data_IF_892150274172
#
_entry.id   IF_892150274172
#
_cell.length_a   1.000
_cell.length_b   1.000
_cell.length_c   1.000
_cell.angle_alpha   90.00
_cell.angle_beta   90.00
_cell.angle_gamma   90.00
#
_symmetry.space_group_name_H-M   'P 1'
#
loop_
_entity.id
_entity.type
_entity.pdbx_description
1 polymer ?
#
# COMPACT_ATOMS: atom_id res chain seq x y z
N UNK A 1 -29.45 11.08 -14.63
CA UNK A 1 -29.22 10.86 -13.43
C UNK A 1 -28.44 10.04 -13.11
N UNK A 2 -27.33 9.46 -13.28
CA UNK A 2 -26.96 8.12 -12.63
C UNK A 2 -26.21 8.15 -11.30
N UNK A 3 -27.29 7.19 -10.03
CA UNK A 3 -26.12 7.24 -8.98
C UNK A 3 -25.40 6.66 -8.87
N UNK A 4 -23.86 7.02 -8.24
CA UNK A 4 -23.11 6.00 -8.29
C UNK A 4 -23.03 5.67 -6.77
N UNK A 5 -23.54 4.61 -7.19
CA UNK A 5 -23.30 3.15 -6.02
C UNK A 5 -22.48 3.09 -5.16
N UNK A 6 -22.16 3.19 -4.34
CA UNK A 6 -21.46 3.06 -3.19
C UNK A 6 -20.72 1.88 -2.69
N UNK A 7 -20.19 0.98 -3.68
CA UNK A 7 -19.94 -0.40 -3.27
C UNK A 7 -19.47 -0.23 -2.16
N UNK A 8 -20.08 -0.64 -0.84
CA UNK A 8 -19.18 -1.02 0.49
C UNK A 8 -18.46 -2.02 0.39
N UNK A 9 -17.17 -1.94 0.58
CA UNK A 9 -16.28 -3.56 0.81
C UNK A 9 -16.94 -4.13 1.68
N UNK A 10 -16.87 -5.89 1.15
CA UNK A 10 -17.53 -6.68 1.80
C UNK A 10 -16.83 -6.77 3.20
N UNK A 11 -17.28 -8.16 4.14
CA UNK A 11 -16.82 -8.04 5.55
C UNK A 11 -15.39 -8.54 5.52
N UNK A 12 -15.25 -9.77 4.17
CA UNK A 12 -14.03 -10.32 4.18
C UNK A 12 -12.98 -9.11 3.35
N UNK A 13 -13.45 -8.39 2.54
CA UNK A 13 -12.16 -7.34 2.07
C UNK A 13 -11.74 -6.42 3.48
N UNK A 14 -12.91 -6.01 4.36
CA UNK A 14 -12.53 -4.86 5.69
C UNK A 14 -11.39 -6.15 6.32
N UNK A 15 -11.45 -7.52 6.54
CA UNK A 15 -10.75 -8.33 7.39
C UNK A 15 -9.43 -8.70 6.76
N UNK A 16 -9.20 -8.74 5.14
CA UNK A 16 -8.17 -8.66 4.74
C UNK A 16 -7.39 -7.59 4.63
N UNK A 17 -7.99 -6.02 4.87
CA UNK A 17 -7.37 -5.34 4.50
C UNK A 17 -6.38 -5.31 5.98
N UNK A 18 -6.63 -5.22 7.53
CA UNK A 18 -6.26 -5.53 8.37
C UNK A 18 -4.88 -6.41 8.59
N UNK A 19 -5.24 -7.56 8.03
CA UNK A 19 -3.90 -8.65 7.39
C UNK A 19 -2.92 -8.01 6.42
N UNK A 20 -3.42 -7.50 5.63
CA UNK A 20 -2.39 -6.94 5.02
C UNK A 20 -1.88 -5.70 5.40
N UNK A 21 -2.50 -5.02 6.31
CA UNK A 21 -2.25 -3.76 6.75
C UNK A 21 -0.92 -3.94 8.15
N UNK A 22 -0.90 -5.02 8.94
CA UNK A 22 -0.22 -5.89 9.83
C UNK A 22 1.06 -6.65 9.16
N UNK A 23 0.93 -6.35 8.08
CA UNK A 23 2.18 -7.78 7.15
C UNK A 23 3.27 -6.46 6.79
N UNK A 24 2.56 -5.40 6.01
CA UNK A 24 3.17 -4.31 5.75
C UNK A 24 4.23 -3.34 7.11
N UNK A 25 3.61 -3.34 8.20
CA UNK A 25 3.95 -2.49 9.16
C UNK A 25 5.36 -3.50 9.61
N UNK A 26 5.26 -4.89 9.57
CA UNK A 26 6.47 -5.84 9.99
C UNK A 26 7.56 -5.84 8.69
N UNK A 27 7.27 -4.92 7.86
CA UNK A 27 8.90 -4.16 6.87
C UNK A 27 9.17 -3.28 6.93
N UNK A 28 8.74 -2.74 7.80
CA UNK A 28 8.95 -0.85 7.87
C UNK A 28 9.85 -0.74 9.04
N UNK A 29 10.70 0.35 8.92
CA UNK A 29 11.64 0.42 10.06
C UNK A 29 10.69 1.62 10.99
N UNK A 30 11.05 1.55 12.43
CA UNK A 30 10.49 2.63 13.08
C UNK A 30 10.96 3.79 12.85
N UNK A 31 10.30 4.52 12.87
CA UNK A 31 10.29 6.37 12.55
C UNK A 31 10.61 6.60 10.85
N UNK A 32 10.32 5.46 10.08
CA UNK A 32 10.33 5.40 8.55
C UNK A 32 9.31 6.24 8.05
N UNK A 33 9.44 6.70 6.90
CA UNK A 33 8.23 7.83 6.39
C UNK A 33 7.56 7.11 4.90
N UNK A 34 7.07 6.18 5.31
CA UNK A 34 6.33 5.51 4.46
C UNK A 34 4.37 5.83 3.89
N UNK A 35 4.05 5.61 2.97
CA UNK A 35 2.72 5.89 2.20
C UNK A 35 2.42 4.57 1.24
N UNK A 36 1.07 4.30 1.99
CA UNK A 36 0.57 3.82 0.50
C UNK A 36 -0.64 4.46 -0.08
N UNK A 37 -0.13 3.70 -1.42
CA UNK A 37 -1.24 4.30 -2.77
C UNK A 37 -1.49 3.53 -3.25
N UNK A 38 -2.28 3.56 -4.52
CA UNK A 38 -3.08 3.17 -5.37
C UNK A 38 -3.50 1.46 -4.92
N UNK A 39 -4.17 1.59 -3.74
CA UNK A 39 -4.32 0.25 -3.08
C UNK A 39 -5.62 -0.76 -3.82
N UNK A 40 -5.88 -1.85 -4.51
CA UNK A 40 -6.67 -2.24 -5.51
C UNK A 40 -6.45 -3.82 -4.71
N UNK A 41 -8.48 -4.49 -4.66
CA UNK A 41 -8.68 -5.75 -4.47
C UNK A 41 -8.81 -6.59 -5.48
N UNK A 42 -8.05 -7.43 -5.58
CA UNK A 42 -8.39 -7.94 -7.20
C UNK A 42 -9.50 -9.00 -7.52
N UNK A 43 -9.89 -9.14 -8.40
CA UNK A 43 -11.40 -10.26 -8.50
C UNK A 43 -10.69 -11.20 -9.08
N UNK A 44 -9.93 -11.61 -9.75
CA UNK A 44 -9.03 -12.90 -9.80
C UNK A 44 -8.87 -14.04 -8.64
N UNK A 45 -8.86 -13.09 -7.46
CA UNK A 45 -8.08 -13.83 -6.17
C UNK A 45 -8.51 -13.21 -5.24
N UNK A 46 -8.40 -13.79 -3.83
CA UNK A 46 -8.06 -13.05 -2.55
C UNK A 46 -6.84 -12.26 -2.28
N UNK A 47 -6.29 -11.08 -3.27
CA UNK A 47 -5.48 -10.14 -3.24
C UNK A 47 -4.77 -8.95 -3.19
N UNK A 48 -4.43 -8.45 -2.59
CA UNK A 48 -4.23 -7.04 -2.66
C UNK A 48 -3.07 -6.08 -3.57
N UNK A 49 -3.30 -5.91 -4.22
CA UNK A 49 -2.22 -5.25 -4.97
C UNK A 49 -2.25 -3.09 -4.23
N UNK A 50 -0.72 -2.93 -4.19
CA UNK A 50 -0.74 -1.81 -3.38
C UNK A 50 1.07 -1.45 -4.10
N UNK A 51 0.85 -0.13 -3.94
CA UNK A 51 2.45 0.33 -3.70
C UNK A 51 3.00 1.71 -2.41
N UNK A 52 4.15 1.16 -2.02
CA UNK A 52 4.46 2.08 -1.00
C UNK A 52 5.24 2.96 -1.56
N UNK A 53 5.58 3.88 -0.92
CA UNK A 53 6.25 5.27 -1.38
C UNK A 53 7.22 5.58 -0.19
N UNK A 54 8.20 5.21 0.03
CA UNK A 54 9.22 5.14 1.14
C UNK A 54 10.78 5.72 0.48
N UNK A 55 11.63 6.78 1.49
CA UNK A 55 12.99 6.54 1.13
C UNK A 55 13.61 5.41 0.92
N UNK A 56 14.72 5.91 -0.28
CA UNK A 56 15.84 4.77 -0.18
C UNK A 56 17.00 4.88 -0.28
N UNK A 57 17.86 4.34 -0.94
CA UNK A 57 19.74 4.98 -0.58
C UNK A 57 19.26 6.58 -1.09
N UNK A 58 20.50 7.12 -0.66
CA UNK A 58 21.07 8.59 -1.29
C UNK A 58 19.42 9.84 -0.92
N UNK A 59 18.39 9.18 -0.18
CA UNK A 59 17.68 9.79 0.37
C UNK A 59 15.91 10.24 -0.95
N UNK A 60 16.47 9.27 -2.08
CA UNK A 60 15.59 9.42 -3.21
C UNK A 60 14.14 8.26 -2.92
N UNK A 61 13.01 9.20 -3.26
CA UNK A 61 12.11 8.46 -2.88
C UNK A 61 11.31 7.21 -3.80
N UNK A 62 11.20 5.86 -3.12
CA UNK A 62 11.27 4.95 -4.21
C UNK A 62 9.69 4.69 -3.89
N UNK A 63 9.40 3.94 -5.10
CA UNK A 63 7.85 3.76 -5.23
C UNK A 63 8.03 2.01 -5.61
N UNK A 64 7.59 1.52 -4.43
CA UNK A 64 7.76 -0.63 -4.50
C UNK A 64 6.25 -0.97 -4.71
N UNK A 65 6.46 -1.72 -5.66
CA UNK A 65 4.82 -2.28 -5.84
C UNK A 65 4.72 -3.66 -5.37
N UNK A 66 3.65 -3.86 -4.62
CA UNK A 66 3.42 -5.43 -4.15
C UNK A 66 2.26 -6.29 -4.26
N UNK A 67 2.00 -7.22 -4.12
CA UNK A 67 0.69 -8.32 -4.26
C UNK A 67 0.95 -9.25 -2.41
N UNK A 68 -0.03 -9.05 -2.22
CA UNK A 68 -0.08 -9.40 -1.16
C UNK A 68 -1.37 -10.24 -1.22
N UNK A 69 -0.94 -11.93 -0.97
CA UNK A 69 -2.12 -13.01 -1.42
C UNK A 69 -2.71 -13.26 -0.10
N UNK A 70 -3.62 -13.35 0.11
CA UNK A 70 -4.35 -13.66 1.29
C UNK A 70 -4.31 -14.95 1.85
N UNK A 71 -4.57 -15.82 1.00
CA UNK A 71 -4.68 -17.54 1.91
C UNK A 71 -3.32 -17.72 2.22
N UNK A 72 -1.78 -17.29 1.25
CA UNK A 72 -0.96 -17.60 1.67
C UNK A 72 -0.24 -17.16 3.40
N UNK A 73 -0.98 -15.29 3.29
CA UNK A 73 -0.47 -14.31 3.82
C UNK A 73 1.41 -14.22 3.39
N UNK A 74 1.19 -14.08 1.98
CA UNK A 74 2.60 -13.84 1.51
C UNK A 74 2.47 -12.47 0.86
N UNK A 75 3.58 -11.96 1.16
CA UNK A 75 3.46 -10.32 0.43
C UNK A 75 4.78 -10.63 -0.68
N UNK A 76 4.47 -10.41 -1.79
CA UNK A 76 5.59 -10.15 -2.91
C UNK A 76 5.94 -8.90 -3.49
N UNK A 77 6.91 -8.76 -3.38
CA UNK A 77 7.70 -7.39 -4.69
C UNK A 77 7.97 -8.23 -5.70
N UNK A 78 7.37 -7.20 -6.17
CA UNK A 78 6.60 -7.18 -7.93
C UNK A 78 7.03 -6.17 -8.69
N UNK A 79 8.51 -5.56 -7.63
CA UNK A 79 8.92 -4.37 -8.59
C UNK A 79 9.05 -2.68 -8.39
N UNK A 80 9.66 -1.87 -8.07
CA UNK A 80 10.25 -0.75 -8.15
C UNK A 80 11.09 0.46 -8.65
N UNK A 81 11.11 1.40 -8.83
CA UNK A 81 11.46 3.18 -9.45
C UNK A 81 11.45 3.88 -8.49
N UNK A 82 12.34 4.80 -8.85
CA UNK A 82 12.61 6.10 -8.23
C UNK A 82 11.41 6.57 -8.67
N UNK A 83 11.24 7.85 -7.84
CA UNK A 83 10.17 8.84 -7.87
C UNK A 83 11.26 10.03 -7.31
N UNK A 84 11.13 11.36 -8.22
CA UNK A 84 11.38 12.42 -7.68
C UNK A 84 10.20 13.08 -6.67
N UNK A 85 10.72 14.15 -5.97
CA UNK A 85 9.96 15.17 -5.13
C UNK A 85 8.57 15.37 -5.33
N UNK A 86 8.79 16.21 -6.60
CA UNK A 86 7.39 16.16 -7.63
C UNK A 86 6.12 15.37 -7.90
N UNK A 87 6.92 14.28 -8.24
CA UNK A 87 6.38 13.03 -8.29
C UNK A 87 5.32 12.60 -6.64
N UNK A 88 6.45 12.72 -5.85
CA UNK A 88 5.78 11.68 -4.59
C UNK A 88 5.16 13.32 -3.92
N UNK A 89 5.22 14.25 -4.09
CA UNK A 89 3.97 15.27 -3.69
C UNK A 89 3.00 15.34 -4.26
N UNK A 90 2.97 14.92 -5.70
CA UNK A 90 1.56 14.85 -6.05
C UNK A 90 1.06 13.43 -5.65
N UNK A 91 1.69 12.13 -5.70
CA UNK A 91 1.52 10.70 -5.01
C UNK A 91 0.70 10.78 -3.70
N UNK A 92 1.22 11.39 -3.05
CA UNK A 92 1.06 11.20 -1.74
C UNK A 92 -0.29 11.87 -1.28
N UNK A 93 -0.55 13.19 -1.89
CA UNK A 93 -2.10 13.47 -1.62
C UNK A 93 -2.87 12.48 -1.89
N UNK A 94 -3.09 11.60 -2.54
CA UNK A 94 -4.17 10.33 -2.74
C UNK A 94 -3.48 8.96 -1.59
N UNK A 95 -2.79 9.08 -1.21
CA UNK A 95 -2.12 8.08 -0.27
C UNK A 95 -2.40 8.32 1.04
N UNK A 96 -2.44 6.76 1.89
CA UNK A 96 -2.50 6.99 3.28
C UNK A 96 -0.86 7.11 3.97
N UNK A 97 -0.32 7.65 4.88
CA UNK A 97 0.52 8.19 5.40
C UNK A 97 0.45 6.70 6.24
N UNK A 98 1.63 5.54 6.92
CA UNK A 98 1.51 4.53 7.33
C UNK A 98 2.20 5.40 8.94
N UNK A 99 1.45 4.85 9.92
CA UNK A 99 2.44 5.54 11.08
C UNK A 99 2.83 4.07 11.60
N UNK A 100 4.35 4.71 11.73
CA UNK A 100 5.62 4.20 11.95
C UNK A 100 6.04 3.60 13.42
N UNK A 101 5.82 4.48 14.17
CA UNK A 101 5.89 5.14 15.39
C UNK A 101 5.80 4.34 16.90
N UNK A 102 5.21 3.25 16.37
CA UNK A 102 4.13 2.09 17.43
C UNK A 102 4.85 0.75 16.98
N UNK A 103 6.36 0.47 15.85
CA UNK A 103 6.76 -0.68 15.36
C UNK A 103 7.69 -1.30 16.62
#
# INVERSE_FOLDING_TARGET
MSMTATVLPTSDESASRSRRDAMVQVMLHADELAWMVDEKYLNEGPTWQFNLIRQGEQSRWMLQRYRYDIPSGTLNFTGEYSIDDEAFALVRQHGVKIDTRHL
#
